data_IF_968561493839
#
_entry.id   IF_968561493839
#
_cell.length_a   1.000
_cell.length_b   1.000
_cell.length_c   1.000
_cell.angle_alpha   90.00
_cell.angle_beta   90.00
_cell.angle_gamma   90.00
#
_symmetry.space_group_name_H-M   'P 1'
#
loop_
_entity.id
_entity.type
_entity.pdbx_description
1 polymer ?
#
# COMPACT_ATOMS: atom_id res chain seq x y z
N UNK A 1 -4.05 19.99 -18.38
CA UNK A 1 -4.42 18.38 -17.59
C UNK A 1 -3.03 17.53 -17.93
N UNK A 2 -1.87 17.36 -16.80
CA UNK A 2 -1.13 16.81 -17.17
C UNK A 2 -1.72 15.01 -17.13
N UNK A 3 -0.70 14.48 -18.28
CA UNK A 3 -1.16 13.58 -18.74
C UNK A 3 -0.24 12.56 -17.39
N UNK A 4 -0.97 11.31 -16.70
CA UNK A 4 -0.80 10.40 -15.76
C UNK A 4 0.15 9.51 -15.95
N UNK A 5 1.98 9.39 -15.97
CA UNK A 5 2.59 8.42 -16.45
C UNK A 5 2.82 7.22 -15.58
N UNK A 6 1.82 6.55 -16.08
CA UNK A 6 1.82 5.15 -15.47
C UNK A 6 3.14 4.13 -15.82
N UNK A 7 3.56 4.33 -14.32
CA UNK A 7 4.59 3.78 -14.77
C UNK A 7 4.36 2.64 -13.62
N UNK A 8 5.94 1.27 -13.61
CA UNK A 8 5.91 0.35 -12.01
C UNK A 8 7.10 0.65 -12.33
N UNK A 9 7.69 0.09 -10.57
CA UNK A 9 9.36 0.21 -10.62
C UNK A 9 9.22 -2.07 -10.47
N UNK A 10 10.41 -2.50 -11.02
CA UNK A 10 10.80 -3.74 -10.03
C UNK A 10 10.33 -3.89 -8.85
N UNK A 11 9.79 -5.09 -8.24
CA UNK A 11 9.47 -5.67 -6.90
C UNK A 11 10.75 -5.55 -6.35
N UNK A 12 10.87 -4.97 -5.07
CA UNK A 12 11.84 -4.49 -3.88
C UNK A 12 11.25 -4.81 -2.69
N UNK A 13 11.87 -4.77 -1.62
CA UNK A 13 12.10 -4.72 -0.04
C UNK A 13 11.75 -3.16 -0.17
N UNK A 14 11.02 -2.76 0.77
CA UNK A 14 11.00 -1.53 1.28
C UNK A 14 10.75 -1.20 2.92
N UNK A 15 11.54 -0.35 3.57
CA UNK A 15 10.92 0.13 5.32
C UNK A 15 9.84 1.23 5.13
N UNK A 16 9.25 0.79 5.27
CA UNK A 16 7.22 1.89 5.23
C UNK A 16 7.14 2.51 6.71
N UNK A 17 7.45 3.73 7.18
CA UNK A 17 6.64 4.37 7.84
C UNK A 17 5.55 5.03 8.20
N UNK A 18 4.46 4.41 9.04
CA UNK A 18 3.24 4.64 9.25
C UNK A 18 3.29 6.40 9.63
N UNK A 19 2.81 7.12 8.06
CA UNK A 19 2.65 9.17 8.27
C UNK A 19 1.23 9.43 8.79
N UNK A 20 -0.07 8.27 8.55
CA UNK A 20 -1.29 8.64 9.34
C UNK A 20 -2.17 7.54 9.44
N UNK A 21 -3.40 7.20 10.00
CA UNK A 21 -3.98 6.26 10.76
C UNK A 21 -5.46 7.23 10.71
N UNK A 22 -6.17 6.81 10.39
CA UNK A 22 -7.64 7.44 10.20
C UNK A 22 -8.74 6.26 10.05
N UNK A 23 -9.65 6.06 11.42
CA UNK A 23 -10.98 5.21 11.04
C UNK A 23 -11.93 5.94 10.11
N UNK A 24 -11.98 4.48 9.24
CA UNK A 24 -13.16 4.85 8.00
C UNK A 24 -14.58 4.66 8.64
N UNK A 25 -14.40 3.34 9.59
CA UNK A 25 -15.68 2.76 10.13
C UNK A 25 -15.04 1.93 11.29
N UNK A 26 -16.15 1.63 12.59
CA UNK A 26 -15.52 0.33 13.09
C UNK A 26 -15.02 -0.27 12.96
N UNK A 27 -14.47 -1.23 11.69
CA UNK A 27 -13.87 -2.57 11.71
C UNK A 27 -12.76 -2.03 10.63
N UNK A 28 -12.94 -0.77 9.93
CA UNK A 28 -11.79 -0.42 8.57
C UNK A 28 -11.22 0.70 9.43
N UNK A 29 -9.82 0.80 8.84
CA UNK A 29 -8.85 2.01 8.73
C UNK A 29 -8.42 2.28 7.51
N UNK A 30 -8.49 3.62 7.46
CA UNK A 30 -7.30 3.87 6.47
C UNK A 30 -5.83 4.42 6.75
N UNK A 31 -4.93 3.19 6.66
CA UNK A 31 -3.35 3.65 6.92
C UNK A 31 -2.26 4.21 5.43
N UNK A 32 -2.03 5.37 5.84
CA UNK A 32 -0.61 5.88 5.17
C UNK A 32 0.72 5.49 5.20
N UNK A 33 1.45 5.06 4.38
CA UNK A 33 2.60 4.24 4.23
C UNK A 33 3.45 5.57 3.56
N UNK A 34 4.31 5.46 3.91
CA UNK A 34 6.05 6.73 3.74
C UNK A 34 6.73 5.43 3.12
N UNK A 35 7.23 5.32 1.59
CA UNK A 35 8.18 3.82 1.86
C UNK A 35 9.42 4.66 1.43
N UNK A 36 10.47 4.16 2.03
CA UNK A 36 11.72 4.98 2.04
C UNK A 36 12.93 4.91 0.83
N UNK A 37 11.91 4.93 -0.25
CA UNK A 37 12.83 4.66 -1.49
C UNK A 37 11.71 4.97 -2.24
N UNK A 38 12.09 6.82 -3.29
CA UNK A 38 11.52 7.32 -4.35
C UNK A 38 11.22 6.77 -5.59
N UNK A 39 11.49 5.64 -5.90
CA UNK A 39 11.66 4.84 -6.69
C UNK A 39 10.58 3.56 -7.11
N UNK A 40 9.64 3.60 -5.55
CA UNK A 40 8.65 2.72 -5.78
C UNK A 40 7.50 3.61 -6.83
N UNK A 41 7.03 3.12 -7.67
CA UNK A 41 6.04 3.55 -9.09
C UNK A 41 5.06 2.11 -8.59
N UNK A 42 4.12 2.52 -8.92
CA UNK A 42 2.97 1.48 -9.36
C UNK A 42 1.84 1.90 -10.07
N UNK A 43 0.85 0.50 -11.08
CA UNK A 43 -0.29 0.78 -11.35
C UNK A 43 -1.62 1.07 -11.02
N UNK A 44 -2.62 1.63 -11.23
CA UNK A 44 -4.06 0.92 -10.80
C UNK A 44 -4.26 -0.16 -10.71
N UNK A 45 -4.82 -0.63 -9.22
CA UNK A 45 -4.81 -2.26 -9.10
C UNK A 45 -3.77 -3.48 -8.79
N UNK A 46 -2.54 -2.51 -8.52
CA UNK A 46 -1.59 -3.43 -8.10
C UNK A 46 -1.79 -3.69 -6.58
N UNK A 47 -0.55 -4.26 -6.05
CA UNK A 47 -0.93 -4.43 -4.08
C UNK A 47 0.46 -4.69 -4.07
N UNK A 48 0.56 -4.62 -2.32
CA UNK A 48 1.66 -4.54 -1.45
C UNK A 48 1.85 -5.57 -0.14
N UNK A 49 2.68 -6.40 0.16
CA UNK A 49 2.84 -7.36 0.99
C UNK A 49 3.44 -6.91 2.16
N UNK A 50 2.85 -6.46 3.13
CA UNK A 50 3.36 -5.65 4.51
C UNK A 50 4.00 -7.44 5.17
N UNK A 51 5.00 -7.48 5.63
CA UNK A 51 5.90 -8.45 6.47
C UNK A 51 5.22 -7.88 8.11
N UNK A 52 5.55 -9.17 8.67
CA UNK A 52 5.09 -9.47 10.06
C UNK A 52 5.46 -10.33 10.73
N UNK A 53 6.07 -9.66 12.15
CA UNK A 53 6.97 -10.95 12.97
C UNK A 53 6.10 -11.48 14.08
N UNK A 54 6.00 -12.96 14.11
CA UNK A 54 5.23 -13.51 15.20
C UNK A 54 5.94 -14.67 15.92
N UNK A 55 6.47 -15.10 17.11
CA UNK A 55 6.66 -16.05 17.58
C UNK A 55 8.06 -16.70 16.63
N UNK A 56 8.52 -15.65 16.08
CA UNK A 56 10.54 -15.87 15.55
C UNK A 56 9.98 -16.16 14.26
N UNK A 57 8.37 -15.99 13.77
CA UNK A 57 8.56 -16.40 12.24
C UNK A 57 7.79 -14.91 11.53
N UNK A 58 8.29 -14.82 10.40
CA UNK A 58 7.91 -13.81 9.25
C UNK A 58 6.21 -14.21 8.51
N UNK A 59 6.10 -13.29 8.55
CA UNK A 59 4.24 -13.58 7.87
C UNK A 59 3.68 -12.38 6.73
N UNK A 60 3.16 -13.12 5.99
CA UNK A 60 3.13 -11.54 4.83
C UNK A 60 1.63 -12.04 4.42
N UNK A 61 0.54 -10.70 4.13
CA UNK A 61 -0.69 -10.88 3.51
C UNK A 61 -0.25 -9.80 2.35
N UNK A 62 -1.17 -10.00 1.64
CA UNK A 62 -1.49 -8.91 0.38
C UNK A 62 -2.31 -7.85 0.65
N UNK A 63 -2.11 -6.89 0.45
CA UNK A 63 -3.02 -5.80 0.48
C UNK A 63 -3.04 -4.56 -0.83
N UNK A 64 -4.31 -4.12 -1.64
CA UNK A 64 -4.40 -3.88 -2.65
C UNK A 64 -3.67 -2.52 -2.26
N UNK A 65 -3.73 -1.46 -3.11
CA UNK A 65 -2.92 0.21 -2.76
C UNK A 65 -4.21 0.75 -3.55
N UNK A 66 -4.87 1.61 -1.96
CA UNK A 66 -5.84 2.21 -2.15
C UNK A 66 -5.77 4.10 -2.55
N UNK A 67 -4.49 4.20 -2.54
CA UNK A 67 -4.40 5.36 -3.26
C UNK A 67 -3.59 5.95 -4.66
N UNK A 68 -3.99 6.83 -5.41
CA UNK A 68 -3.52 6.99 -6.35
C UNK A 68 -1.91 6.72 -6.44
N UNK A 69 -1.26 6.25 -8.09
CA UNK A 69 0.11 6.40 -8.06
C UNK A 69 0.55 7.80 -8.11
N UNK A 70 -0.16 8.90 -8.42
CA UNK A 70 0.16 10.31 -8.24
C UNK A 70 0.43 10.83 -6.81
N UNK A 71 0.33 10.10 -5.82
CA UNK A 71 0.40 10.37 -4.47
C UNK A 71 2.28 9.39 -4.13
N UNK A 72 2.79 8.63 -5.43
CA UNK A 72 3.79 7.53 -4.88
C UNK A 72 5.24 8.91 -4.33
N UNK A 73 6.05 8.27 -3.40
CA UNK A 73 6.14 6.99 -2.84
C UNK A 73 4.74 7.09 -1.49
N UNK A 74 4.33 7.59 -1.10
CA UNK A 74 3.24 7.76 -0.33
C UNK A 74 1.55 6.31 -0.54
N UNK A 75 1.81 5.82 -0.18
CA UNK A 75 0.60 4.52 -0.61
C UNK A 75 -0.33 4.82 0.62
N UNK A 76 -1.51 4.26 0.32
CA UNK A 76 -2.28 4.11 0.94
C UNK A 76 -3.45 2.61 1.31
N UNK A 77 -3.32 2.17 2.74
CA UNK A 77 -4.13 0.85 2.52
C UNK A 77 -5.30 1.02 3.41
N UNK A 78 -6.45 0.39 2.97
CA UNK A 78 -7.74 0.06 3.68
C UNK A 78 -8.33 -1.16 4.11
N UNK A 79 -7.72 -1.15 5.57
CA UNK A 79 -7.90 -2.56 5.87
C UNK A 79 -8.57 -2.87 6.97
N UNK A 80 -9.54 -3.93 6.84
CA UNK A 80 -10.26 -4.21 7.59
C UNK A 80 -9.88 -5.31 8.54
N UNK A 81 -10.43 -5.10 9.74
CA UNK A 81 -9.86 -5.70 11.30
C UNK A 81 -10.26 -6.98 11.49
N UNK A 82 -10.04 -8.21 10.89
CA UNK A 82 -10.46 -9.61 10.49
C UNK A 82 -9.89 -10.77 11.34
N UNK A 83 -8.44 -10.36 11.55
CA UNK A 83 -7.50 -11.76 12.41
C UNK A 83 -5.55 -10.14 12.70
N UNK A 84 -5.46 -11.25 12.93
CA UNK A 84 -3.75 -10.93 13.98
C UNK A 84 -3.59 -9.87 13.17
N UNK A 85 -3.13 -10.37 11.78
CA UNK A 85 -2.21 -9.37 10.94
C UNK A 85 -2.63 -8.45 10.63
N UNK A 86 -4.14 -8.37 10.20
CA UNK A 86 -4.50 -6.79 10.17
C UNK A 86 -4.34 -5.59 11.65
N UNK A 87 -5.01 -6.37 12.76
CA UNK A 87 -5.12 -6.33 13.89
C UNK A 87 -3.58 -5.16 14.50
N UNK A 88 -2.79 -5.92 13.90
CA UNK A 88 -0.82 -5.51 14.11
C UNK A 88 -1.00 -4.30 13.17
N UNK A 89 -1.24 -4.12 11.83
CA UNK A 89 -1.53 -3.06 11.09
C UNK A 89 -2.31 -2.10 11.63
N UNK A 90 -3.58 -2.33 11.94
CA UNK A 90 -4.19 -1.12 12.89
C UNK A 90 -3.80 -0.95 14.30
N UNK A 91 -2.96 -1.23 14.68
CA UNK A 91 -2.36 -0.94 16.16
C UNK A 91 -1.19 0.04 16.08
N UNK A 92 -0.23 -0.46 14.87
CA UNK A 92 0.72 0.86 14.67
C UNK A 92 0.34 1.91 14.18
N UNK A 93 0.68 3.00 14.93
CA UNK A 93 0.81 4.49 14.85
C UNK A 93 1.86 5.41 14.11
N UNK A 94 1.31 6.44 13.64
CA UNK A 94 2.26 7.40 13.25
C UNK A 94 3.56 7.36 13.67
N UNK A 95 5.26 7.38 12.76
CA UNK A 95 6.38 7.30 13.11
C UNK A 95 6.79 6.04 13.10
N UNK A 96 5.73 4.88 12.90
CA UNK A 96 6.82 3.31 13.31
C UNK A 96 6.59 2.83 12.13
N UNK A 97 7.40 1.92 12.11
CA UNK A 97 8.15 0.82 10.58
C UNK A 97 7.12 -0.26 10.10
N UNK A 98 6.72 -0.38 9.24
CA UNK A 98 6.62 -2.14 8.81
C UNK A 98 7.92 -2.61 7.45
N UNK A 99 8.01 -2.78 7.37
CA UNK A 99 8.85 -4.08 6.14
C UNK A 99 7.48 -4.01 5.69
N UNK A 100 7.99 -3.70 4.05
CA UNK A 100 6.78 -3.89 2.48
C UNK A 100 7.61 -4.67 1.63
N UNK A 101 6.87 -5.43 0.83
CA UNK A 101 7.47 -5.73 -0.12
C UNK A 101 6.66 -5.57 -1.72
N UNK A 102 7.22 -4.87 -2.81
CA UNK A 102 6.08 -4.79 -3.82
C UNK A 102 6.28 -3.82 -5.04
N UNK A 103 6.17 -3.28 -5.79
CA UNK A 103 4.53 -3.84 -5.99
C UNK A 103 4.37 -5.19 -6.65
N UNK A 104 3.23 -6.12 -6.72
CA UNK A 104 2.46 -7.05 -7.09
C UNK A 104 1.56 -6.83 -7.65
N UNK A 105 0.90 -7.98 -8.46
CA UNK A 105 0.12 -8.06 -9.63
C UNK A 105 -0.10 -7.64 -10.67
N UNK A 106 -0.99 -8.33 -11.64
CA UNK A 106 -1.38 -8.14 -13.08
C UNK A 106 -2.40 -7.08 -13.60
N UNK A 107 -3.82 -7.28 -12.50
CA UNK A 107 -4.59 -6.58 -12.81
C UNK A 107 -3.96 -5.30 -12.90
N UNK A 108 -4.19 -4.35 -13.86
CA UNK A 108 -3.77 -3.19 -14.15
C UNK A 108 -4.80 -2.22 -14.74
N UNK A 109 -4.30 -1.22 -14.65
CA UNK A 109 -4.92 0.01 -15.45
C UNK A 109 -3.63 0.46 -16.63
N UNK A 110 -3.41 0.24 -17.55
CA UNK A 110 -2.11 0.77 -18.15
C UNK A 110 -2.30 1.72 -19.26
N UNK A 111 -3.42 1.99 -19.62
CA UNK A 111 -3.99 3.28 -20.37
C UNK A 111 -5.44 3.64 -19.59
N UNK A 112 -5.95 5.10 -19.86
CA UNK A 112 -7.12 5.41 -19.97
C UNK A 112 -8.07 5.33 -20.66
N UNK A 113 -9.15 4.50 -20.42
CA UNK A 113 -10.36 4.81 -21.37
C UNK A 113 -10.29 5.98 -21.82
N UNK A 114 -10.78 6.02 -23.21
CA UNK A 114 -11.22 7.26 -23.89
C UNK A 114 -12.74 7.53 -23.33
N UNK A 115 -12.80 8.41 -23.04
CA UNK A 115 -14.84 8.50 -22.74
C UNK A 115 -15.24 9.00 -24.00
N UNK A 116 -16.20 8.21 -24.55
CA UNK A 116 -16.85 8.43 -25.56
C UNK A 116 -17.99 9.58 -25.52
N UNK A 117 -17.37 10.69 -26.21
CA UNK A 117 -18.24 11.78 -26.28
C UNK A 117 -19.73 11.66 -25.89
#
# INVERSE_FOLDING_TARGET
>A
MQCLDLRRSATADFIATVVESVPLTPTIKSIWLQLDRDEFQFLPGQSVWPKFDRDGRTFSKIYSIASSPSRCPTIELCVSRVGWSSAYLHDLQPGQTIRVRGPYGLMTLTELPSRPR
#
